data_IF_028549723834
#
_entry.id   IF_028549723834
#
_cell.length_a   1.000
_cell.length_b   1.000
_cell.length_c   1.000
_cell.angle_alpha   90.00
_cell.angle_beta   90.00
_cell.angle_gamma   90.00
#
_symmetry.space_group_name_H-M   'P 1'
#
loop_
_entity.id
_entity.type
_entity.pdbx_description
1 polymer ?
#
# COMPACT_ATOMS: atom_id res chain seq x y z
N UNK A 1 29.16 -18.68 14.24
CA UNK A 1 28.93 -18.43 16.13
C UNK A 1 27.89 -17.79 16.41
N UNK A 2 26.94 -18.44 16.99
CA UNK A 2 25.81 -18.06 17.34
C UNK A 2 24.85 -16.77 18.15
N UNK A 3 24.87 -15.78 17.85
CA UNK A 3 24.74 -14.76 18.57
C UNK A 3 23.04 -15.02 19.38
N UNK A 4 23.69 -14.67 20.41
CA UNK A 4 22.33 -14.78 21.33
C UNK A 4 20.94 -14.48 21.15
N UNK A 5 21.09 -13.62 19.83
CA UNK A 5 19.63 -13.17 19.42
C UNK A 5 19.14 -14.23 18.79
N UNK A 6 19.36 -15.04 18.49
CA UNK A 6 18.79 -16.01 17.75
C UNK A 6 18.04 -17.81 18.40
N UNK A 7 18.18 -17.94 19.67
CA UNK A 7 18.66 -19.14 20.15
C UNK A 7 16.86 -19.39 20.86
N UNK A 8 16.01 -19.01 19.97
CA UNK A 8 14.86 -18.85 20.61
C UNK A 8 13.68 -18.54 19.78
N UNK A 9 13.84 -18.83 18.40
CA UNK A 9 13.37 -18.81 16.86
C UNK A 9 13.47 -20.15 16.68
N UNK A 10 11.65 -20.54 15.95
CA UNK A 10 11.82 -21.24 15.32
C UNK A 10 12.65 -21.82 13.92
N UNK A 11 13.21 -23.14 13.99
CA UNK A 11 13.47 -23.72 13.01
C UNK A 11 13.06 -23.03 11.77
N UNK A 12 11.97 -23.21 11.41
CA UNK A 12 11.03 -22.26 9.87
C UNK A 12 11.28 -20.70 9.55
N UNK A 13 11.33 -20.32 10.73
CA UNK A 13 11.18 -18.72 11.08
C UNK A 13 13.03 -18.42 10.86
N UNK A 14 13.86 -19.35 10.83
CA UNK A 14 15.35 -19.11 11.12
C UNK A 14 15.90 -19.60 9.73
N UNK A 15 15.28 -20.99 9.20
CA UNK A 15 15.49 -20.35 7.80
C UNK A 15 14.87 -19.49 6.70
N UNK A 16 14.18 -18.65 6.62
CA UNK A 16 13.16 -18.04 6.38
C UNK A 16 14.35 -16.56 6.29
N UNK A 17 14.67 -16.21 7.94
CA UNK A 17 15.77 -15.18 8.02
C UNK A 17 16.99 -15.23 7.52
N UNK A 18 17.72 -16.12 7.20
CA UNK A 18 18.64 -16.81 6.48
C UNK A 18 18.67 -16.53 5.43
N UNK A 19 18.03 -16.72 4.42
CA UNK A 19 17.37 -16.41 3.22
C UNK A 19 17.63 -15.10 2.69
N UNK A 20 16.74 -14.30 3.63
CA UNK A 20 16.28 -12.87 3.70
C UNK A 20 18.09 -12.01 4.36
N UNK A 21 18.54 -12.85 4.90
CA UNK A 21 19.95 -12.56 5.29
C UNK A 21 20.45 -12.10 4.06
N UNK A 22 20.79 -12.81 2.91
CA UNK A 22 21.57 -13.18 1.81
C UNK A 22 20.66 -12.57 0.99
N UNK A 23 19.40 -12.58 0.60
CA UNK A 23 18.28 -11.41 -0.10
C UNK A 23 19.26 -10.14 0.03
N UNK A 24 19.07 -9.78 1.22
CA UNK A 24 19.62 -8.17 1.24
C UNK A 24 20.96 -7.82 1.75
N UNK A 25 21.51 -8.71 1.25
CA UNK A 25 23.33 -8.54 1.39
C UNK A 25 23.43 -7.94 2.63
N UNK A 26 23.02 -8.37 3.80
CA UNK A 26 23.65 -8.68 5.02
C UNK A 26 24.38 -9.13 5.84
N UNK A 27 25.49 -8.43 6.26
CA UNK A 27 27.17 -9.11 6.38
C UNK A 27 26.61 -9.63 8.38
N UNK A 28 25.45 -9.10 9.12
CA UNK A 28 25.27 -9.48 10.02
C UNK A 28 23.83 -9.70 10.49
N UNK A 29 23.44 -10.01 11.53
CA UNK A 29 22.12 -10.49 12.01
C UNK A 29 21.78 -8.96 12.50
N UNK A 30 22.24 -8.32 13.10
CA UNK A 30 22.00 -6.91 13.93
C UNK A 30 21.80 -6.09 12.49
N UNK A 31 22.26 -6.18 11.36
CA UNK A 31 21.89 -5.24 10.35
C UNK A 31 20.60 -5.58 9.72
N UNK A 32 20.54 -6.89 9.81
CA UNK A 32 19.22 -7.62 8.98
C UNK A 32 18.21 -7.21 10.03
N UNK A 33 18.16 -7.25 11.91
CA UNK A 33 16.80 -6.76 12.35
C UNK A 33 17.06 -5.47 12.06
N UNK A 34 17.97 -4.14 12.15
CA UNK A 34 18.00 -2.87 11.73
C UNK A 34 16.84 -2.53 10.49
N UNK A 35 17.19 -3.65 9.47
CA UNK A 35 16.50 -3.61 8.12
C UNK A 35 15.24 -3.44 8.39
N UNK A 36 14.76 -4.56 9.31
CA UNK A 36 13.56 -5.01 9.52
C UNK A 36 12.54 -3.81 10.22
N UNK A 37 13.27 -3.93 11.74
CA UNK A 37 12.85 -2.44 11.98
C UNK A 37 12.27 -1.37 11.29
N UNK A 38 13.47 -1.11 10.26
CA UNK A 38 12.96 0.22 10.15
C UNK A 38 12.06 -0.05 8.49
N UNK A 39 12.34 -1.31 7.96
CA UNK A 39 11.09 -1.38 7.36
C UNK A 39 9.99 -1.72 7.86
N UNK A 40 9.54 -2.03 9.26
CA UNK A 40 8.24 -2.63 10.02
C UNK A 40 8.28 -0.63 10.19
N UNK A 41 8.80 0.70 10.92
CA UNK A 41 8.54 1.15 11.28
C UNK A 41 7.57 2.39 10.33
N UNK A 42 8.57 1.54 8.47
CA UNK A 42 7.29 2.18 7.79
C UNK A 42 6.30 2.18 6.86
N UNK A 43 5.93 0.70 7.93
CA UNK A 43 4.23 -0.03 7.68
C UNK A 43 3.69 0.67 8.67
N UNK A 44 3.62 0.96 9.75
CA UNK A 44 2.79 1.30 11.07
C UNK A 44 1.54 2.21 10.20
N UNK A 45 0.92 2.08 9.53
CA UNK A 45 -0.56 2.59 9.27
C UNK A 45 -1.21 2.14 10.71
N UNK A 46 -1.59 3.65 11.09
CA UNK A 46 -2.56 3.27 12.49
C UNK A 46 -3.52 2.87 11.80
N UNK A 47 -4.32 2.41 12.77
CA UNK A 47 -6.07 1.79 12.54
C UNK A 47 -6.85 3.17 12.00
N UNK A 48 -6.69 4.39 12.71
CA UNK A 48 -7.01 5.50 12.19
C UNK A 48 -6.98 6.14 10.29
N UNK A 49 -5.77 5.60 10.32
CA UNK A 49 -5.48 5.69 8.87
C UNK A 49 -5.86 4.67 7.72
N UNK A 50 -6.08 3.57 8.57
CA UNK A 50 -6.70 2.82 7.23
C UNK A 50 -8.49 2.65 7.59
N UNK A 51 -9.08 3.17 8.67
CA UNK A 51 -10.44 3.33 8.32
C UNK A 51 -11.16 4.67 8.32
N UNK A 52 -9.80 5.63 7.56
CA UNK A 52 -9.59 7.06 7.20
C UNK A 52 -9.79 6.81 5.51
N UNK A 53 -8.83 5.76 5.29
CA UNK A 53 -8.95 5.09 3.74
C UNK A 53 -9.77 4.50 3.50
N UNK A 54 -10.64 3.61 3.87
CA UNK A 54 -11.75 2.51 3.92
C UNK A 54 -12.97 3.94 3.69
N UNK A 55 -13.26 4.60 4.59
CA UNK A 55 -13.97 5.38 4.43
C UNK A 55 -13.95 6.23 3.81
N UNK A 56 -13.32 7.20 2.97
CA UNK A 56 -12.72 7.32 1.62
C UNK A 56 -13.23 6.90 0.26
N UNK A 57 -12.54 5.20 0.31
CA UNK A 57 -12.98 4.57 -0.78
C UNK A 57 -14.43 4.20 -0.41
N UNK A 58 -15.02 4.23 0.33
CA UNK A 58 -16.85 3.66 0.38
C UNK A 58 -17.84 5.00 -0.01
N UNK A 59 -16.97 5.93 0.22
CA UNK A 59 -17.59 7.56 -0.40
C UNK A 59 -17.09 7.95 -1.75
N UNK A 60 -16.30 7.65 -2.26
CA UNK A 60 -15.92 7.23 -3.80
C UNK A 60 -16.66 6.04 -4.54
N UNK A 61 -16.84 5.14 -3.99
CA UNK A 61 -17.87 4.03 -4.85
C UNK A 61 -19.34 4.83 -4.34
N UNK A 62 -19.67 5.14 -3.60
CA UNK A 62 -21.02 5.81 -3.31
C UNK A 62 -21.13 6.68 -4.30
N UNK A 63 -19.96 7.81 -4.56
CA UNK A 63 -20.22 8.83 -5.94
C UNK A 63 -20.73 8.09 -6.99
N UNK A 64 -19.56 7.04 -7.09
CA UNK A 64 -19.53 6.59 -8.72
C UNK A 64 -20.79 6.07 -8.79
N UNK A 65 -21.60 5.02 -8.03
CA UNK A 65 -22.95 4.63 -8.04
C UNK A 65 -24.01 6.14 -8.47
N UNK A 66 -24.19 6.82 -7.40
CA UNK A 66 -24.90 8.39 -8.11
C UNK A 66 -24.55 9.07 -9.26
N UNK A 67 -23.81 9.21 -9.42
CA UNK A 67 -22.97 10.07 -10.82
C UNK A 67 -23.56 8.66 -11.97
N UNK A 68 -23.76 7.62 -11.84
CA UNK A 68 -23.58 6.92 -13.00
C UNK A 68 -25.44 6.45 -13.03
N UNK A 69 -26.18 6.80 -11.65
CA UNK A 69 -27.89 6.73 -11.73
C UNK A 69 -28.30 7.65 -12.36
N UNK A 70 -27.95 9.16 -12.08
CA UNK A 70 -28.23 10.57 -11.87
C UNK A 70 -27.67 11.19 -13.67
N UNK A 71 -26.84 10.30 -14.24
CA UNK A 71 -26.07 10.66 -15.55
C UNK A 71 -26.84 9.69 -16.66
N UNK A 72 -27.75 9.44 -16.28
CA UNK A 72 -28.65 8.32 -17.56
C UNK A 72 -28.95 9.35 -18.60
N UNK A 73 -28.96 10.49 -18.86
CA UNK A 73 -29.34 11.12 -19.73
C UNK A 73 -28.52 12.23 -20.61
N UNK A 74 -28.74 12.94 -21.92
CA UNK A 74 -27.59 13.61 -22.45
C UNK A 74 -27.33 14.80 -21.61
N UNK A 75 -26.39 15.88 -22.00
CA UNK A 75 -25.66 14.85 -22.81
C UNK A 75 -24.48 13.88 -21.94
N UNK A 76 -24.33 13.03 -22.52
CA UNK A 76 -23.62 11.72 -21.91
C UNK A 76 -22.21 12.59 -21.66
N UNK A 77 -21.25 11.14 -20.82
CA UNK A 77 -20.04 11.55 -20.38
C UNK A 77 -19.14 11.91 -21.72
N UNK A 78 -19.41 11.03 -22.63
CA UNK A 78 -18.52 11.13 -23.75
C UNK A 78 -18.71 12.41 -24.47
N UNK A 79 -20.27 12.94 -24.15
CA UNK A 79 -20.21 14.60 -24.99
C UNK A 79 -19.91 15.49 -24.49
N UNK A 80 -19.94 15.81 -22.69
CA UNK A 80 -18.68 16.62 -22.17
C UNK A 80 -17.63 16.56 -21.75
N UNK A 81 -17.32 15.13 -22.16
CA UNK A 81 -15.48 15.42 -22.23
C UNK A 81 -15.35 16.04 -23.50
N UNK A 82 -15.89 15.51 -24.75
CA UNK A 82 -15.70 16.36 -26.03
C UNK A 82 -15.88 17.53 -26.00
N UNK A 83 -17.08 18.05 -25.38
CA UNK A 83 -17.02 19.91 -24.94
C UNK A 83 -15.85 20.42 -24.14
N UNK A 84 -15.38 19.76 -23.09
CA UNK A 84 -14.21 20.37 -22.09
C UNK A 84 -12.80 20.62 -22.96
N UNK A 85 -12.53 19.17 -24.07
CA UNK A 85 -11.26 18.89 -24.74
C UNK A 85 -11.67 20.24 -25.68
N UNK A 86 -12.56 21.17 -26.37
CA UNK A 86 -12.85 22.20 -27.74
C UNK A 86 -12.17 22.87 -26.48
N UNK A 87 -12.52 23.47 -25.25
CA UNK A 87 -11.88 24.85 -24.14
C UNK A 87 -10.65 24.82 -24.32
N UNK A 88 -9.77 23.32 -24.31
CA UNK A 88 -8.52 23.70 -24.50
C UNK A 88 -7.70 24.39 -25.45
N UNK A 89 -7.40 25.37 -25.02
CA UNK A 89 -6.22 26.54 -26.04
C UNK A 89 -5.16 25.44 -26.12
N UNK A 90 -5.21 25.34 -27.67
CA UNK A 90 -3.54 24.99 -28.10
C UNK A 90 -2.47 26.34 -27.95
#
# INVERSE_FOLDING_TARGET
MATILVKNVPEDLLKELKRLKVELGCKTWAELLAKLVASEKTIILTKDKIDEMRSGVQGFLQLKSIVSSKWTGPPTVLEETKRLRRHEPV
#
